data_IF_890113533469
#
_entry.id   IF_890113533469
#
_cell.length_a   1.000
_cell.length_b   1.000
_cell.length_c   1.000
_cell.angle_alpha   90.00
_cell.angle_beta   90.00
_cell.angle_gamma   90.00
#
_symmetry.space_group_name_H-M   'P 1'
#
loop_
_entity.id
_entity.type
_entity.pdbx_description
1 polymer ?
#
# COMPACT_ATOMS: atom_id res chain seq x y z
N UNK A 1 15.30 -19.01 -1.21
CA UNK A 1 14.91 -18.87 -0.40
C UNK A 1 14.76 -17.18 -0.01
N UNK A 2 13.79 -17.03 0.95
CA UNK A 2 13.62 -15.37 1.39
C UNK A 2 14.05 -15.55 2.34
N UNK A 3 15.35 -14.06 1.92
CA UNK A 3 15.93 -13.47 3.28
C UNK A 3 15.33 -13.31 4.70
N UNK A 4 14.07 -13.15 4.64
CA UNK A 4 13.43 -13.40 6.03
C UNK A 4 11.74 -13.92 5.89
N UNK A 5 11.05 -14.23 6.61
CA UNK A 5 9.82 -14.37 6.47
C UNK A 5 8.52 -13.36 6.93
N UNK A 6 7.94 -12.39 6.12
CA UNK A 6 6.86 -11.86 6.73
C UNK A 6 5.56 -12.48 6.58
N UNK A 7 5.42 -13.44 6.70
CA UNK A 7 3.99 -14.29 6.87
C UNK A 7 3.73 -13.49 8.42
N UNK A 8 2.45 -14.51 8.77
CA UNK A 8 1.50 -14.23 9.55
C UNK A 8 0.22 -12.93 10.26
N UNK A 9 0.08 -12.54 10.90
CA UNK A 9 -0.83 -11.25 11.20
C UNK A 9 0.35 -9.94 11.54
N UNK A 10 -0.70 -8.88 11.09
CA UNK A 10 0.09 -7.77 11.54
C UNK A 10 -0.67 -6.81 11.69
N UNK A 11 -0.47 -6.14 13.19
CA UNK A 11 -1.40 -4.60 13.54
C UNK A 11 -0.57 -3.36 12.96
N UNK A 12 -1.22 -2.49 12.38
CA UNK A 12 -0.41 -1.02 11.98
C UNK A 12 -0.21 -0.66 13.22
N UNK A 13 1.17 -0.19 13.09
CA UNK A 13 1.76 0.92 13.89
C UNK A 13 1.18 2.73 13.21
N UNK A 14 0.60 3.76 13.56
CA UNK A 14 0.07 4.09 13.15
C UNK A 14 1.08 5.64 14.15
N UNK A 15 2.17 5.70 13.82
CA UNK A 15 3.26 6.43 14.46
C UNK A 15 3.58 7.58 13.55
N UNK A 16 3.17 8.33 12.41
CA UNK A 16 3.10 9.53 11.99
C UNK A 16 2.32 9.87 11.43
N UNK A 17 1.94 10.65 10.76
CA UNK A 17 0.25 11.35 10.16
C UNK A 17 -1.17 11.02 10.77
N UNK A 18 -1.30 10.71 12.30
CA UNK A 18 -2.18 9.88 12.23
C UNK A 18 -3.30 10.79 12.87
N UNK A 19 -3.19 12.06 12.45
CA UNK A 19 -4.76 12.48 12.03
C UNK A 19 -5.28 12.18 10.63
N UNK A 20 -4.47 12.32 9.78
CA UNK A 20 -4.65 11.76 8.52
C UNK A 20 -5.16 10.20 7.94
N UNK A 21 -4.80 9.54 9.00
CA UNK A 21 -4.78 7.77 8.69
C UNK A 21 -6.10 7.65 9.47
N UNK A 22 -6.17 8.20 10.73
CA UNK A 22 -6.97 7.14 11.54
C UNK A 22 -8.58 8.21 11.40
N UNK A 23 -8.48 9.60 10.63
CA UNK A 23 -9.61 10.12 10.81
C UNK A 23 -9.49 10.72 9.03
N UNK A 24 -10.29 10.44 8.15
CA UNK A 24 -10.32 11.03 6.99
C UNK A 24 -10.49 12.59 6.69
N UNK A 25 -9.34 13.05 5.96
CA UNK A 25 -9.11 14.38 5.96
C UNK A 25 -10.32 14.87 5.19
N UNK A 26 -10.41 16.54 5.21
CA UNK A 26 -11.64 16.93 4.72
C UNK A 26 -10.82 17.38 2.88
N UNK A 27 -12.94 17.16 2.42
CA UNK A 27 -12.38 17.47 1.53
C UNK A 27 -11.49 19.19 0.93
N UNK A 28 -10.92 19.37 0.30
CA UNK A 28 -9.75 20.11 0.21
C UNK A 28 -8.29 19.90 0.85
N UNK A 29 -8.58 19.39 2.17
CA UNK A 29 -6.79 18.83 2.39
C UNK A 29 -6.42 17.83 1.90
N UNK A 30 -5.24 18.63 1.43
CA UNK A 30 -4.49 17.99 0.45
C UNK A 30 -3.24 17.91 0.86
N UNK A 31 -2.96 18.52 2.67
CA UNK A 31 -1.20 18.55 3.29
C UNK A 31 -0.72 16.98 3.05
N UNK A 32 0.88 17.28 2.79
CA UNK A 32 1.63 16.01 2.49
C UNK A 32 1.39 14.99 2.01
N UNK A 33 0.46 15.93 0.42
CA UNK A 33 0.32 15.02 -0.98
C UNK A 33 1.19 16.21 -1.80
N UNK A 34 1.85 15.89 -2.92
CA UNK A 34 2.48 16.91 -3.79
C UNK A 34 1.53 16.73 -4.98
N UNK A 35 0.12 17.70 -5.00
CA UNK A 35 -0.86 17.24 -5.84
C UNK A 35 -0.28 17.90 -6.83
N UNK A 36 -0.74 17.64 -8.26
CA UNK A 36 -0.68 19.00 -9.27
C UNK A 36 -2.09 19.87 -9.48
N UNK A 37 -1.99 20.60 -9.99
CA UNK A 37 -3.27 21.23 -10.26
C UNK A 37 -4.29 20.36 -11.09
N UNK A 38 -4.21 19.27 -12.10
CA UNK A 38 -4.91 18.22 -12.15
C UNK A 38 -5.42 17.51 -11.21
N UNK A 39 -4.83 17.11 -10.78
CA UNK A 39 -4.85 16.33 -9.14
C UNK A 39 -6.09 17.02 -8.33
N UNK A 40 -5.36 18.48 -7.79
CA UNK A 40 -6.73 19.72 -7.24
C UNK A 40 -7.90 19.26 -7.92
N UNK A 41 -7.93 19.74 -9.01
CA UNK A 41 -9.52 19.60 -9.64
C UNK A 41 -10.31 18.64 -9.31
N UNK A 42 -9.45 17.09 -9.68
CA UNK A 42 -10.01 16.20 -9.43
C UNK A 42 -10.73 15.95 -8.03
N UNK A 43 -9.89 16.41 -6.78
CA UNK A 43 -10.22 15.87 -5.47
C UNK A 43 -11.03 17.36 -5.14
N UNK A 44 -10.95 18.47 -5.65
CA UNK A 44 -12.15 19.45 -5.19
C UNK A 44 -13.70 19.31 -5.97
N UNK A 45 -13.43 18.35 -7.32
CA UNK A 45 -15.08 17.56 -7.83
C UNK A 45 -15.50 16.64 -6.96
N UNK A 46 -14.71 15.37 -6.54
CA UNK A 46 -14.95 14.29 -5.49
C UNK A 46 -15.81 14.69 -5.01
N UNK A 47 -17.62 13.83 -5.22
CA UNK A 47 -18.29 13.70 -4.13
C UNK A 47 -18.81 12.07 -3.91
N UNK A 48 -18.73 11.66 -2.60
CA UNK A 48 -19.05 10.18 -1.58
C UNK A 48 -20.22 9.47 -2.57
N UNK A 49 -20.96 10.46 -2.51
CA UNK A 49 -22.41 9.56 -2.51
C UNK A 49 -22.67 9.04 -3.98
N UNK A 50 -21.68 9.88 -5.03
CA UNK A 50 -21.78 9.49 -6.52
C UNK A 50 -20.46 8.28 -6.45
N UNK A 51 -19.76 8.07 -5.91
CA UNK A 51 -18.84 6.79 -6.02
C UNK A 51 -19.30 5.57 -4.95
N UNK A 52 -20.59 6.05 -4.56
CA UNK A 52 -21.54 4.75 -3.42
C UNK A 52 -22.72 4.55 -4.80
N UNK A 53 -23.31 5.49 -5.12
CA UNK A 53 -24.15 4.95 -6.36
C UNK A 53 -23.55 4.47 -7.40
N UNK A 54 -22.24 4.59 -7.63
CA UNK A 54 -21.51 3.58 -8.87
C UNK A 54 -20.50 2.51 -8.27
N UNK A 55 -21.16 2.12 -6.62
CA UNK A 55 -21.00 0.83 -6.48
C UNK A 55 -19.10 0.86 -6.24
N UNK A 56 -18.42 2.03 -6.48
CA UNK A 56 -16.85 2.41 -5.86
C UNK A 56 -16.34 2.17 -5.49
N UNK A 57 -16.92 1.82 -4.30
CA UNK A 57 -16.19 1.83 -2.38
C UNK A 57 -15.23 1.85 -2.22
N UNK A 58 -14.11 0.49 -3.00
CA UNK A 58 -12.93 0.39 -3.11
C UNK A 58 -12.33 1.56 -3.32
N UNK A 59 -12.19 2.47 -4.25
CA UNK A 59 -11.24 3.29 -4.79
C UNK A 59 -9.90 3.92 -4.32
N UNK A 60 -10.58 4.28 -2.80
CA UNK A 60 -9.25 4.76 -1.89
C UNK A 60 -8.38 3.36 -0.80
N UNK A 61 -9.44 2.32 -1.54
CA UNK A 61 -8.43 0.55 -1.26
C UNK A 61 -7.34 0.42 -2.07
N UNK A 62 -6.84 1.20 -3.20
CA UNK A 62 -5.91 0.57 -3.98
C UNK A 62 -4.66 0.62 -3.29
N UNK A 63 -4.14 -0.31 -4.31
CA UNK A 63 -2.65 -0.56 -3.73
C UNK A 63 -1.63 0.76 -3.46
N UNK A 64 -1.74 1.88 -4.19
CA UNK A 64 -1.23 2.90 -3.26
C UNK A 64 -1.58 3.90 -2.58
N UNK A 65 -2.71 3.54 -1.89
CA UNK A 65 -3.84 4.00 -0.95
C UNK A 65 -3.58 2.86 0.28
N UNK A 66 -3.54 1.67 0.10
CA UNK A 66 -3.69 0.79 0.65
C UNK A 66 -2.91 0.74 1.95
N UNK A 67 -1.49 0.62 2.12
CA UNK A 67 -0.59 0.74 3.48
C UNK A 67 -0.35 2.00 4.26
N UNK A 68 -1.24 2.90 4.02
CA UNK A 68 -1.17 4.53 4.56
C UNK A 68 -2.83 4.05 5.62
N UNK A 69 -3.43 3.24 5.36
CA UNK A 69 -4.85 2.90 6.13
C UNK A 69 -4.72 2.41 7.48
N UNK A 70 -5.31 2.63 8.46
CA UNK A 70 -5.10 1.52 9.82
C UNK A 70 -5.32 0.53 9.74
N UNK A 71 -5.05 -0.48 8.99
CA UNK A 71 -5.30 -1.57 8.57
C UNK A 71 -4.56 -3.08 9.18
N UNK A 72 -4.66 -4.14 9.24
CA UNK A 72 -4.32 -5.37 9.68
C UNK A 72 -3.80 -5.81 8.89
N UNK A 73 -2.44 -6.82 8.40
CA UNK A 73 -2.10 -7.28 7.55
C UNK A 73 -2.35 -8.84 8.16
N UNK A 74 -2.41 -9.86 6.95
CA UNK A 74 -2.31 -11.31 7.15
C UNK A 74 -1.51 -11.80 5.78
N UNK A 75 -0.54 -12.31 6.14
CA UNK A 75 0.38 -12.28 4.93
C UNK A 75 0.55 -13.95 5.26
N UNK A 76 0.56 -14.59 3.59
CA UNK A 76 0.83 -16.26 3.57
C UNK A 76 1.52 -16.42 1.95
N UNK A 77 2.22 -17.01 2.30
CA UNK A 77 2.55 -17.94 0.78
C UNK A 77 1.38 -18.69 0.35
N UNK A 78 1.41 -18.08 -0.79
CA UNK A 78 0.15 -19.08 -1.83
C UNK A 78 1.12 -20.52 -2.61
N UNK A 79 1.89 -19.89 -2.80
CA UNK A 79 3.38 -21.04 -3.41
C UNK A 79 4.73 -20.18 -2.70
N UNK A 80 5.63 -21.46 -3.98
CA UNK A 80 6.81 -21.06 -3.51
C UNK A 80 7.33 -19.43 -4.28
N UNK A 81 6.58 -18.95 -5.24
CA UNK A 81 6.35 -17.87 -6.30
C UNK A 81 5.62 -16.71 -5.86
N UNK A 82 4.33 -17.21 -5.13
CA UNK A 82 3.45 -15.80 -5.08
C UNK A 82 3.62 -15.77 -3.34
N UNK A 83 2.79 -14.46 -2.98
CA UNK A 83 3.15 -14.30 -2.00
C UNK A 83 1.28 -13.29 -2.19
N UNK A 84 0.78 -13.40 -1.21
CA UNK A 84 -0.51 -13.05 -0.54
C UNK A 84 -0.35 -12.06 0.38
N UNK A 85 -1.19 -10.44 -0.05
CA UNK A 85 -0.99 -9.98 1.55
C UNK A 85 -2.12 -9.48 1.09
N UNK A 86 -3.22 -9.90 2.45
CA UNK A 86 -4.42 -9.61 2.96
C UNK A 86 -4.95 -8.25 3.67
N UNK A 87 -5.75 -7.20 3.40
CA UNK A 87 -6.09 -6.35 4.60
C UNK A 87 -7.11 -6.32 5.05
N UNK A 88 -7.84 -6.14 6.57
CA UNK A 88 -8.72 -6.51 6.72
C UNK A 88 -9.50 -5.47 6.67
N UNK A 89 -9.15 -4.21 6.69
CA UNK A 89 -9.94 -2.85 6.44
C UNK A 89 -9.93 -2.85 5.03
N UNK A 90 -11.47 -3.19 4.00
CA UNK A 90 -11.86 -3.02 3.13
C UNK A 90 -11.25 -3.96 2.57
N UNK A 91 -11.19 -5.36 3.39
CA UNK A 91 -11.41 -6.86 3.20
C UNK A 91 -10.97 -7.09 1.55
N UNK A 92 -9.25 -6.55 0.99
CA UNK A 92 -8.73 -6.44 0.11
C UNK A 92 -7.48 -7.82 -0.07
N UNK A 93 -7.10 -7.81 -0.67
CA UNK A 93 -5.96 -8.73 -1.56
C UNK A 93 -5.11 -8.40 -2.61
N UNK A 94 -3.93 -8.22 -2.34
CA UNK A 94 -2.79 -8.04 -2.83
C UNK A 94 -1.75 -9.26 -3.29
N UNK A 95 -1.52 -9.93 -4.41
CA UNK A 95 -0.34 -10.95 -4.91
C UNK A 95 0.69 -10.32 -5.53
N UNK A 96 1.62 -10.95 -4.87
CA UNK A 96 3.07 -10.42 -4.83
C UNK A 96 3.38 -11.68 -5.59
N UNK A 97 3.87 -11.43 -6.84
CA UNK A 97 4.48 -12.63 -8.04
C UNK A 97 6.57 -11.88 -8.02
N UNK A 98 6.94 -13.27 -8.08
CA UNK A 98 8.17 -13.45 -7.83
C UNK A 98 8.65 -14.34 -9.38
N UNK A 99 9.62 -14.44 -9.18
CA UNK A 99 10.80 -15.04 -10.35
C UNK A 99 10.50 -14.55 -11.87
N UNK A 100 10.66 -13.69 -11.60
CA UNK A 100 10.53 -12.79 -13.02
C UNK A 100 9.07 -13.03 -13.80
N UNK A 101 7.76 -12.88 -13.01
CA UNK A 101 6.69 -12.94 -13.55
C UNK A 101 6.38 -11.74 -14.22
N UNK A 102 5.30 -12.18 -15.35
CA UNK A 102 4.80 -11.10 -16.06
C UNK A 102 3.44 -11.40 -16.27
N UNK A 103 2.73 -9.85 -16.42
CA UNK A 103 1.36 -10.15 -16.72
C UNK A 103 0.73 -11.05 -17.79
N UNK A 104 -0.03 -11.86 -18.03
CA UNK A 104 -0.80 -12.42 -19.46
C UNK A 104 -1.02 -11.55 -20.27
N UNK A 105 -1.16 -11.08 -21.42
CA UNK A 105 -1.54 -10.54 -22.86
C UNK A 105 -2.90 -10.00 -21.90
N UNK A 106 -3.67 -10.86 -22.06
CA UNK A 106 -5.25 -10.71 -21.72
C UNK A 106 -5.59 -9.83 -20.26
N UNK A 107 -4.82 -9.54 -19.37
CA UNK A 107 -4.54 -8.77 -17.68
C UNK A 107 -5.59 -7.62 -17.79
N UNK A 108 -6.42 -7.93 -16.98
CA UNK A 108 -7.79 -6.55 -17.12
C UNK A 108 -6.83 -6.05 -15.53
N UNK A 109 -6.65 -4.49 -15.82
CA UNK A 109 -6.78 -3.23 -14.67
C UNK A 109 -7.28 -3.48 -13.41
N UNK A 110 -6.86 -3.45 -12.12
CA UNK A 110 -7.50 -3.54 -10.57
C UNK A 110 -6.86 -2.24 -10.07
N UNK A 111 -7.88 -2.10 -9.13
CA UNK A 111 -7.13 -1.34 -7.96
C UNK A 111 -6.11 -1.96 -7.15
N UNK A 112 -5.68 -3.20 -7.46
CA UNK A 112 -4.58 -3.44 -7.19
C UNK A 112 -3.61 -4.06 -7.54
N UNK A 113 -3.95 -3.77 -9.16
CA UNK A 113 -2.64 -3.91 -10.14
C UNK A 113 -1.84 -5.11 -10.32
N UNK A 114 -1.20 -4.98 -10.90
CA UNK A 114 0.17 -6.05 -11.02
C UNK A 114 1.40 -5.64 -10.25
N UNK A 115 1.43 -6.94 -9.39
CA UNK A 115 2.53 -6.71 -8.75
C UNK A 115 3.73 -7.80 -8.66
N UNK A 116 4.53 -7.35 -9.28
CA UNK A 116 6.15 -8.01 -9.63
C UNK A 116 7.08 -7.66 -8.04
N UNK A 117 7.34 -8.77 -7.18
CA UNK A 117 8.28 -8.65 -6.58
C UNK A 117 9.51 -9.66 -6.43
N UNK A 118 10.64 -8.81 -5.87
CA UNK A 118 12.18 -9.31 -5.83
C UNK A 118 12.50 -8.77 -4.34
N UNK A 119 13.52 -10.11 -4.10
CA UNK A 119 14.70 -9.92 -2.75
C UNK A 119 15.51 -8.82 -3.14
N UNK A 120 15.78 -7.91 -2.79
CA UNK A 120 16.96 -6.83 -3.24
C UNK A 120 18.25 -6.50 -1.87
N UNK A 121 19.71 -6.35 -2.23
CA UNK A 121 20.42 -6.35 -1.26
C UNK A 121 20.51 -4.49 -0.70
N UNK A 122 20.21 -4.27 0.26
CA UNK A 122 20.93 -2.60 0.58
C UNK A 122 22.48 -2.98 0.85
N UNK A 123 23.18 -2.41 -0.50
CA UNK A 123 24.67 -1.77 -0.21
C UNK A 123 24.78 -1.08 1.25
N UNK A 124 25.58 -1.97 1.73
CA UNK A 124 25.81 -1.04 3.37
C UNK A 124 26.81 0.18 2.84
N UNK A 125 26.94 1.31 3.23
CA UNK A 125 28.02 2.21 3.52
C UNK A 125 29.28 1.28 3.97
N UNK A 126 30.62 2.08 3.18
CA UNK A 126 31.82 1.57 3.84
C UNK A 126 32.26 0.83 5.08
N UNK A 127 31.33 1.15 6.04
CA UNK A 127 31.21 0.80 7.45
C UNK A 127 29.99 0.25 8.11
N UNK A 128 29.64 -0.70 7.91
CA UNK A 128 28.14 -1.26 8.48
C UNK A 128 27.88 -2.74 8.33
N UNK A 129 26.79 -3.27 9.04
CA UNK A 129 26.46 -4.23 9.21
C UNK A 129 26.52 -5.01 7.84
N UNK A 130 26.26 -6.42 7.53
CA UNK A 130 26.43 -6.94 6.05
C UNK A 130 24.66 -6.91 5.61
N UNK A 131 25.09 -6.21 4.53
CA UNK A 131 23.92 -6.19 3.50
C UNK A 131 22.59 -6.41 4.13
N UNK A 132 21.52 -5.70 4.48
CA UNK A 132 20.48 -6.15 4.74
C UNK A 132 19.62 -6.74 3.40
N UNK A 133 18.98 -7.68 3.22
CA UNK A 133 17.63 -7.99 2.12
C UNK A 133 16.52 -7.10 2.21
N UNK A 134 16.02 -6.52 1.44
CA UNK A 134 14.88 -6.06 1.44
C UNK A 134 13.88 -6.65 0.28
N UNK A 135 12.49 -6.44 0.80
CA UNK A 135 11.78 -7.13 -0.27
C UNK A 135 10.99 -5.55 -1.53
N UNK A 136 11.28 -6.06 -2.72
CA UNK A 136 11.12 -4.21 -3.43
C UNK A 136 9.95 -5.01 -4.40
N UNK A 137 8.76 -4.39 -4.42
CA UNK A 137 7.74 -4.75 -5.12
C UNK A 137 7.44 -3.80 -6.12
N UNK A 138 6.98 -3.63 -7.27
CA UNK A 138 6.66 -3.21 -8.59
C UNK A 138 5.25 -3.42 -8.77
N UNK A 139 4.35 -2.27 -8.77
CA UNK A 139 3.06 -2.52 -9.21
C UNK A 139 2.73 -1.26 -10.33
N UNK A 140 1.90 -1.48 -11.12
CA UNK A 140 1.58 -1.69 -12.23
C UNK A 140 -0.14 -1.79 -13.04
N UNK A 141 -0.61 -1.23 -13.86
CA UNK A 141 -2.07 -1.54 -14.67
C UNK A 141 -2.80 -1.49 -13.57
N UNK A 142 -3.43 -0.20 -12.60
CA UNK A 142 -3.70 0.33 -11.28
C UNK A 142 -4.81 0.53 -12.47
N UNK A 143 -6.49 0.89 -11.78
CA UNK A 143 -7.74 1.49 -11.81
C UNK A 143 -7.52 2.87 -11.47
N UNK A 144 -7.45 3.45 -12.13
CA UNK A 144 -7.91 4.86 -11.45
C UNK A 144 -8.51 4.39 -9.84
N UNK A 145 -8.08 5.61 -8.74
CA UNK A 145 -8.48 5.52 -7.52
C UNK A 145 -8.06 6.40 -6.90
N UNK A 146 -8.46 6.57 -5.13
CA UNK A 146 -7.71 7.42 -4.55
C UNK A 146 -6.26 7.08 -3.74
N UNK A 147 -5.60 7.49 -3.71
CA UNK A 147 -4.69 7.80 -2.23
C UNK A 147 -5.23 8.35 -0.85
N UNK A 148 -5.97 9.28 -0.69
CA UNK A 148 -6.80 8.97 0.44
C UNK A 148 -8.45 9.12 -0.01
N UNK A 149 -8.98 8.96 1.23
CA UNK A 149 -10.92 8.82 1.61
C UNK A 149 -11.27 10.42 1.36
N UNK A 150 -10.61 11.47 1.02
CA UNK A 150 -11.08 12.56 0.62
C UNK A 150 -10.97 12.92 -0.96
N UNK A 151 -10.65 12.11 -2.14
CA UNK A 151 -10.95 12.07 -3.48
C UNK A 151 -9.46 12.30 -3.94
N UNK A 152 -8.47 12.70 -3.19
CA UNK A 152 -7.19 12.62 -4.11
C UNK A 152 -6.87 11.43 -4.50
N UNK A 153 -6.86 11.90 -6.32
CA UNK A 153 -6.77 11.06 -7.25
C UNK A 153 -5.29 10.41 -7.50
N UNK A 154 -5.19 9.05 -7.95
CA UNK A 154 -4.34 8.85 -8.89
C UNK A 154 -4.79 8.17 -9.90
N UNK A 155 -4.16 8.15 -10.66
CA UNK A 155 -4.49 7.60 -12.08
C UNK A 155 -3.96 6.32 -13.17
N UNK A 156 -4.34 5.44 -14.38
CA UNK A 156 -4.62 4.54 -14.65
C UNK A 156 -3.10 4.39 -14.98
N UNK A 157 -2.17 5.64 -15.28
CA UNK A 157 -0.49 5.43 -15.49
C UNK A 157 0.53 5.56 -14.15
N UNK A 158 -0.36 5.71 -13.26
CA UNK A 158 0.21 5.62 -11.95
C UNK A 158 1.43 4.11 -11.84
N UNK A 159 2.19 4.48 -11.66
CA UNK A 159 3.18 3.34 -10.79
C UNK A 159 3.27 3.70 -8.96
N UNK A 160 3.83 2.27 -8.50
CA UNK A 160 3.61 2.21 -7.17
C UNK A 160 5.18 1.21 -7.35
N UNK A 161 6.08 1.72 -6.28
CA UNK A 161 6.93 1.35 -6.27
C UNK A 161 7.32 1.08 -4.66
N UNK A 162 7.49 0.14 -3.79
CA UNK A 162 7.42 -0.46 -2.58
C UNK A 162 8.93 -1.15 -2.28
N UNK A 163 9.33 -0.66 -0.78
CA UNK A 163 9.96 -1.30 0.02
C UNK A 163 9.55 -1.57 1.46
N UNK A 164 10.19 -2.63 1.67
CA UNK A 164 9.20 -3.94 2.65
C UNK A 164 10.59 -4.26 3.54
N UNK A 165 11.00 -3.72 4.54
CA UNK A 165 12.11 -4.39 5.64
C UNK A 165 11.62 -4.81 6.91
N UNK A 166 12.01 -5.67 7.44
CA UNK A 166 11.64 -6.57 8.61
C UNK A 166 12.94 -6.29 9.85
N UNK A 167 12.41 -5.34 10.88
CA UNK A 167 13.31 -5.23 11.86
C UNK A 167 12.84 -5.89 13.30
N UNK A 168 13.57 -6.00 13.82
CA UNK A 168 13.48 -6.68 15.47
C UNK A 168 13.42 -5.10 16.55
N UNK A 169 12.18 -4.71 17.23
CA UNK A 169 12.04 -4.03 18.57
C UNK A 169 13.09 -4.63 19.35
N UNK A 170 13.17 -3.50 20.56
CA UNK A 170 14.36 -3.96 21.76
C UNK A 170 13.30 -4.92 22.29
N UNK A 171 11.86 -5.45 22.40
CA UNK A 171 11.28 -6.49 22.82
C UNK A 171 11.34 -7.80 22.31
N UNK A 172 12.05 -8.18 21.22
CA UNK A 172 12.23 -8.77 20.54
C UNK A 172 10.84 -9.59 19.21
N UNK A 173 10.08 -8.26 19.48
CA UNK A 173 8.80 -8.37 18.55
C UNK A 173 9.48 -8.27 17.11
N UNK A 174 8.73 -8.51 16.15
CA UNK A 174 9.11 -8.23 14.29
C UNK A 174 8.39 -6.92 14.45
N UNK A 175 8.98 -6.01 13.41
CA UNK A 175 8.28 -5.08 12.81
C UNK A 175 8.32 -5.04 11.14
N UNK A 176 7.78 -4.48 10.97
CA UNK A 176 7.39 -4.54 8.99
C UNK A 176 7.52 -3.17 8.84
N UNK A 177 8.47 -2.38 7.98
CA UNK A 177 8.39 -0.83 7.80
C UNK A 177 8.25 -0.89 6.26
N UNK A 178 6.86 -0.62 5.78
CA UNK A 178 6.36 -1.06 4.07
C UNK A 178 6.59 0.47 3.80
N UNK A 179 7.70 0.81 2.94
CA UNK A 179 7.41 2.34 2.50
C UNK A 179 6.93 2.05 0.85
N UNK A 180 6.10 3.29 0.55
CA UNK A 180 5.52 2.87 -0.74
C UNK A 180 5.76 4.59 -1.64
N UNK A 181 6.44 4.35 -2.95
CA UNK A 181 6.21 5.79 -3.67
C UNK A 181 6.06 5.27 -4.65
N UNK A 182 4.65 6.38 -4.72
CA UNK A 182 3.71 6.42 -6.30
C UNK A 182 4.11 7.43 -6.60
N UNK A 183 4.35 7.60 -8.12
CA UNK A 183 4.86 8.51 -9.03
C UNK A 183 3.46 8.46 -10.23
N UNK A 184 2.81 9.80 -10.35
CA UNK A 184 2.36 9.90 -10.88
C UNK A 184 1.85 10.95 -11.91
N UNK A 185 2.22 10.93 -13.42
CA UNK A 185 2.60 11.78 -14.24
C UNK A 185 1.43 12.98 -14.29
N UNK A 186 0.58 12.31 -14.17
CA UNK A 186 -0.95 13.30 -14.53
C UNK A 186 -1.44 14.37 -12.62
N UNK A 187 -1.29 13.34 -11.44
CA UNK A 187 -1.96 13.65 -10.25
C UNK A 187 -0.85 14.91 -9.66
N UNK A 188 0.21 14.11 -9.95
CA UNK A 188 1.31 14.51 -8.40
C UNK A 188 2.10 15.32 -9.28
N UNK A 189 2.88 16.13 -8.46
CA UNK A 189 3.93 17.19 -8.93
C UNK A 189 5.22 16.39 -8.97
N UNK A 190 5.56 15.75 -7.98
CA UNK A 190 6.74 15.07 -7.63
C UNK A 190 6.28 13.40 -7.25
N UNK A 191 7.17 12.63 -6.71
CA UNK A 191 6.29 10.89 -5.80
C UNK A 191 5.93 11.40 -4.48
N UNK A 192 4.96 10.80 -4.72
CA UNK A 192 4.75 10.87 -2.91
C UNK A 192 4.95 9.57 -2.55
N UNK A 193 5.77 9.82 -1.26
CA UNK A 193 6.31 8.92 -0.29
C UNK A 193 5.68 9.04 0.73
N UNK A 194 5.17 7.42 0.97
CA UNK A 194 4.98 7.10 2.18
C UNK A 194 5.70 6.03 3.33
N UNK A 195 5.80 5.74 4.26
CA UNK A 195 6.38 4.41 4.56
C UNK A 195 4.72 4.48 6.11
N UNK A 196 4.89 2.98 6.17
CA UNK A 196 4.39 2.75 7.40
C UNK A 196 4.78 1.58 8.23
N UNK A 197 4.35 0.84 9.38
CA UNK A 197 4.75 0.34 10.05
C UNK A 197 3.79 -0.32 10.89
N UNK A 198 4.22 -2.22 10.69
CA UNK A 198 3.22 -2.89 11.54
C UNK A 198 4.21 -3.87 12.19
N UNK A 199 3.10 -4.20 13.69
CA UNK A 199 4.04 -5.26 14.30
C UNK A 199 3.22 -6.25 14.37
N UNK A 200 4.32 -7.12 14.38
CA UNK A 200 3.99 -8.59 14.17
C UNK A 200 2.91 -9.27 15.42
N UNK A 201 2.04 -9.93 15.28
CA UNK A 201 1.17 -10.24 16.07
C UNK A 201 1.04 -11.96 16.61
N UNK A 202 0.71 -12.35 17.81
CA UNK A 202 0.71 -13.77 18.06
C UNK A 202 0.30 -14.76 17.49
N UNK A 203 -1.32 -14.35 17.12
CA UNK A 203 -2.23 -14.64 16.35
C UNK A 203 -3.26 -13.57 15.70
N UNK A 204 -4.26 -14.39 15.09
CA UNK A 204 -5.35 -13.40 14.58
C UNK A 204 -6.16 -12.45 14.89
N UNK A 205 -6.16 -12.57 16.74
CA UNK A 205 -7.22 -11.67 17.50
C UNK A 205 -7.51 -10.59 16.77
N UNK A 206 -6.89 -9.86 16.40
CA UNK A 206 -7.11 -8.24 16.22
C UNK A 206 -7.76 -8.14 14.28
N UNK A 207 -7.98 -9.54 13.64
CA UNK A 207 -8.28 -9.80 12.12
C UNK A 207 -9.90 -9.54 12.15
N UNK A 208 -10.15 -8.79 11.95
CA UNK A 208 -11.66 -8.48 11.03
C UNK A 208 -11.82 -7.56 10.22
N UNK A 209 -11.94 -8.63 9.42
CA UNK A 209 -12.69 -8.07 7.78
C UNK A 209 -13.54 -7.45 7.72
N UNK A 210 -13.26 -6.03 7.19
CA UNK A 210 -14.27 -4.95 6.68
C UNK A 210 -14.86 -4.67 5.67
N UNK A 211 -15.93 -4.48 4.79
CA UNK A 211 -16.05 -3.95 3.50
C UNK A 211 -15.68 -2.79 3.41
N UNK A 212 -15.36 -2.61 2.18
CA UNK A 212 -14.87 -1.33 1.17
C UNK A 212 -16.26 0.07 1.52
N UNK A 213 -15.29 1.17 2.11
CA UNK A 213 -16.70 2.23 2.09
C UNK A 213 -15.93 3.38 1.49
N UNK A 214 -16.89 4.04 0.67
CA UNK A 214 -16.69 5.29 0.41
C UNK A 214 -16.09 6.80 1.61
N UNK A 215 -16.81 6.27 2.64
CA UNK A 215 -16.37 7.52 4.12
C UNK A 215 -16.35 6.53 4.90
N UNK A 216 -15.98 7.08 6.36
CA UNK A 216 -16.06 6.01 7.54
C UNK A 216 -16.90 5.62 7.93
#
# INVERSE_FOLDING_TARGET
>A
MAPFDPTGYWSSLVTQNWRLRMVPPAKGDYIGIPISAAGKQVADAWNQAKDEAAGALCKAYGAPGLMNLPTHLHITWQDDNTLRVETDYGAQTRVLHFGGWTPPQAHKRSWQGNSVASWALRRGGRVGPPAARYLRITTTDLLSGYLRKNGVPYGENASLLEYVDLFKEPTGRDIIVWTAVVDDPVYLETPYIISSQFRKNADALAWEPTPCSAGW
#
